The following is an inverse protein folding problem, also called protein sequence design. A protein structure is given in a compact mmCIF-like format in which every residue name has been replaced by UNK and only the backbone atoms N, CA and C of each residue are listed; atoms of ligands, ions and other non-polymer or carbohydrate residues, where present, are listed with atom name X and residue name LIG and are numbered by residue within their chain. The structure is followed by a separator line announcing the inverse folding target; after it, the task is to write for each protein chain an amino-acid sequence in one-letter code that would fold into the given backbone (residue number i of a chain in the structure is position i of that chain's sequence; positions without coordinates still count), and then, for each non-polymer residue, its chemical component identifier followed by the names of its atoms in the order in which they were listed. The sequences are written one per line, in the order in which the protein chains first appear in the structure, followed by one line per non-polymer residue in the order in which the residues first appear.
data_IF_388536855791
#
_entry.id   IF_388536855791
#
_cell.length_a   1.000
_cell.length_b   1.000
_cell.length_c   1.000
_cell.angle_alpha   90.00
_cell.angle_beta   90.00
_cell.angle_gamma   90.00
#
_symmetry.space_group_name_H-M   'P 1'
#
loop_
_entity.id
_entity.type
_entity.pdbx_description
1 polymer ?
#
# COMPACT_ATOMS: atom_id res chain seq x y z
N UNK A 1 0.97 13.18 17.66
CA UNK A 1 0.20 11.93 17.57
C UNK A 1 0.91 12.24 15.92
N UNK A 2 1.59 11.41 15.50
CA UNK A 2 2.26 11.61 14.33
C UNK A 2 1.81 10.45 13.38
N UNK A 3 1.39 10.14 11.75
CA UNK A 3 0.51 9.64 10.79
C UNK A 3 1.28 9.55 9.61
N UNK A 4 1.41 8.14 9.42
CA UNK A 4 2.12 7.76 7.81
C UNK A 4 1.18 7.59 7.03
N UNK A 5 1.62 7.69 5.38
CA UNK A 5 0.98 7.42 4.56
C UNK A 5 1.78 6.00 4.00
N UNK A 6 1.19 4.88 3.76
CA UNK A 6 1.86 3.89 2.95
C UNK A 6 0.82 3.40 1.43
N UNK A 7 1.40 3.78 0.50
CA UNK A 7 0.57 3.49 -0.73
C UNK A 7 1.00 2.04 -1.59
N UNK A 8 -0.08 1.27 -1.82
CA UNK A 8 0.16 0.26 -3.37
C UNK A 8 -1.26 -0.18 -3.55
N UNK A 9 -1.14 -1.17 -4.90
CA UNK A 9 -2.10 -1.76 -5.72
C UNK A 9 -2.42 -2.84 -4.70
N UNK A 10 -1.52 -3.49 -4.27
CA UNK A 10 -1.82 -4.75 -3.31
C UNK A 10 -2.78 -5.90 -4.19
N UNK A 11 -1.82 -6.16 -5.28
CA UNK A 11 -2.72 -6.73 -6.51
C UNK A 11 -1.83 -8.40 -6.36
N UNK A 12 -2.03 -8.98 -5.05
CA UNK A 12 -2.57 -9.25 -4.13
C UNK A 12 -1.88 -8.50 -3.39
N UNK A 13 -2.18 -8.47 -1.88
CA UNK A 13 -1.28 -8.34 -0.85
C UNK A 13 -0.27 -9.70 -0.57
N UNK A 14 0.64 -9.10 0.12
CA UNK A 14 1.58 -10.58 0.53
C UNK A 14 2.45 -9.98 1.79
N UNK A 15 2.92 -11.34 1.87
CA UNK A 15 4.14 -10.69 3.37
C UNK A 15 4.94 -9.63 3.34
N UNK A 16 5.92 -9.01 2.40
CA UNK A 16 6.97 -8.00 1.89
C UNK A 16 5.77 -6.84 2.17
N UNK A 17 4.50 -6.50 1.72
CA UNK A 17 3.92 -5.50 2.28
C UNK A 17 3.56 -5.39 3.59
N UNK A 18 3.28 -6.58 4.64
CA UNK A 18 3.14 -6.64 5.86
C UNK A 18 4.23 -6.16 6.91
N UNK A 19 5.74 -6.89 6.20
CA UNK A 19 6.94 -6.32 7.06
C UNK A 19 6.88 -5.02 6.61
N UNK A 20 6.74 -4.08 5.65
CA UNK A 20 6.89 -2.89 5.06
C UNK A 20 5.90 -1.76 6.29
N UNK A 21 4.52 -2.36 6.65
CA UNK A 21 3.59 -1.98 7.48
C UNK A 21 4.11 -1.86 8.89
N UNK A 22 4.53 -3.23 9.30
CA UNK A 22 5.08 -3.33 10.72
C UNK A 22 6.39 -1.99 10.86
N UNK A 23 7.58 -2.32 9.70
CA UNK A 23 8.25 -1.12 9.62
C UNK A 23 7.61 0.21 9.87
N UNK A 24 6.85 0.82 8.80
CA UNK A 24 6.38 1.88 9.42
C UNK A 24 5.47 2.36 10.62
N UNK A 25 4.83 1.29 11.47
CA UNK A 25 3.96 1.51 12.53
C UNK A 25 5.37 1.19 13.33
N UNK A 26 6.38 1.15 13.61
CA UNK A 26 7.48 1.06 14.48
C UNK A 26 7.89 2.89 14.45
N UNK A 27 7.29 3.54 13.42
CA UNK A 27 8.04 5.01 12.90
C UNK A 27 6.98 6.07 13.19
N UNK A 28 5.66 5.91 13.49
CA UNK A 28 4.25 6.70 13.53
C UNK A 28 3.29 5.72 14.39
N UNK A 29 2.52 6.93 14.91
CA UNK A 29 1.40 6.63 16.00
C UNK A 29 0.32 5.82 15.37
N UNK A 30 0.16 5.95 13.68
CA UNK A 30 -1.17 5.48 13.05
C UNK A 30 -0.37 5.36 11.46
N UNK A 31 -0.82 4.69 11.11
CA UNK A 31 -0.63 4.05 9.45
C UNK A 31 -1.70 4.12 8.97
N UNK A 32 -1.56 5.02 7.89
CA UNK A 32 -3.16 4.84 6.54
C UNK A 32 -2.42 3.76 5.40
N UNK A 33 -3.10 2.82 5.12
CA UNK A 33 -2.87 1.92 4.21
C UNK A 33 -3.43 2.46 2.84
N UNK A 34 -2.91 2.93 1.98
CA UNK A 34 -3.92 3.63 0.72
C UNK A 34 -4.08 2.08 -0.55
N UNK A 35 -5.05 1.57 -0.72
CA UNK A 35 -5.55 0.94 -1.95
C UNK A 35 -5.55 1.71 -3.14
N UNK A 36 -4.25 1.74 -3.29
CA UNK A 36 -4.22 3.04 -5.17
C UNK A 36 -4.65 1.57 -6.30
N UNK A 37 -5.24 2.35 -7.05
CA UNK A 37 -5.84 1.87 -8.26
C UNK A 37 -6.98 0.98 -7.87
N UNK A 38 -7.68 1.66 -7.48
CA UNK A 38 -9.20 1.13 -6.74
C UNK A 38 -10.17 0.78 -7.81
N UNK A 39 -10.48 1.68 -8.65
CA UNK A 39 -10.89 1.17 -9.47
C UNK A 39 -10.97 -0.18 -10.65
N UNK A 40 -9.91 -0.12 -10.78
CA UNK A 40 -9.26 -1.26 -11.56
C UNK A 40 -10.07 -2.42 -11.14
N UNK A 41 -9.89 -3.91 -11.26
CA UNK A 41 -10.40 -5.30 -11.35
C UNK A 41 -10.58 -6.16 -12.37
N UNK A 42 -10.32 -7.02 -12.34
CA UNK A 42 -10.65 -8.33 -13.28
C UNK A 42 -9.96 -8.26 -14.47
N UNK A 43 -8.74 -8.01 -14.52
CA UNK A 43 -7.44 -7.73 -15.27
C UNK A 43 -6.52 -8.67 -14.96
N UNK A 44 -5.47 -9.36 -15.95
CA UNK A 44 -4.58 -9.97 -15.53
C UNK A 44 -3.19 -9.19 -14.72
N UNK A 45 -3.47 -7.61 -14.50
CA UNK A 45 -2.68 -6.70 -14.19
C UNK A 45 -3.12 -6.71 -12.13
N UNK A 46 -4.83 -6.46 -12.65
CA UNK A 46 -5.35 -5.92 -11.15
C UNK A 46 -6.25 -6.74 -11.46
N UNK A 47 -6.30 -8.14 -10.80
CA UNK A 47 -7.47 -9.16 -10.76
C UNK A 47 -8.54 -9.01 -9.76
N UNK A 48 -7.83 -8.28 -8.38
CA UNK A 48 -8.77 -8.28 -7.31
C UNK A 48 -9.90 -6.63 -7.37
N UNK A 49 -10.57 -6.70 -7.28
CA UNK A 49 -11.31 -4.98 -6.71
C UNK A 49 -10.97 -4.81 -5.32
N UNK A 50 -11.31 -3.35 -4.89
CA UNK A 50 -10.71 -2.59 -3.89
C UNK A 50 -11.35 -3.36 -2.67
N UNK A 51 -12.52 -3.74 -2.33
CA UNK A 51 -12.92 -4.96 -1.49
C UNK A 51 -12.04 -5.76 -0.98
N UNK A 52 -12.00 -6.92 -1.96
CA UNK A 52 -11.03 -7.56 -1.89
C UNK A 52 -9.87 -7.28 -1.17
N UNK A 53 -9.15 -6.75 -1.63
CA UNK A 53 -7.97 -6.48 -1.50
C UNK A 53 -7.67 -5.73 0.15
N UNK A 54 -8.88 -4.89 0.54
CA UNK A 54 -8.71 -4.33 2.04
C UNK A 54 -9.13 -5.38 2.73
N UNK A 55 -10.01 -6.44 2.53
CA UNK A 55 -10.37 -7.61 3.42
C UNK A 55 -8.77 -8.17 3.55
N UNK A 56 -8.51 -8.71 2.28
CA UNK A 56 -6.86 -9.58 2.68
C UNK A 56 -5.83 -8.81 3.34
N UNK A 57 -5.94 -7.76 3.25
CA UNK A 57 -4.90 -6.97 4.52
C UNK A 57 -5.23 -6.73 5.94
N UNK A 58 -7.00 -6.76 5.73
CA UNK A 58 -7.11 -6.70 7.47
C UNK A 58 -7.13 -7.94 7.81
N UNK A 59 -6.92 -9.12 6.98
CA UNK A 59 -6.73 -10.57 7.24
C UNK A 59 -5.42 -10.79 7.82
N UNK A 60 -4.75 -10.12 6.72
CA UNK A 60 -3.16 -10.58 6.57
C UNK A 60 -2.27 -9.75 7.99
N UNK A 61 -2.99 -8.56 8.35
CA UNK A 61 -2.38 -7.74 9.28
C UNK A 61 -2.64 -8.34 10.90
N UNK A 62 -3.83 -9.16 10.66
CA UNK A 62 -4.37 -9.91 12.12
C UNK A 62 -3.70 -10.78 11.98
N UNK A 63 -3.31 -11.54 10.98
CA UNK A 63 -2.80 -13.21 11.02
C UNK A 63 -0.95 -12.57 11.52
N UNK A 64 -0.99 -11.85 11.13
CA UNK A 64 0.97 -11.51 11.61
C UNK A 64 0.50 -10.41 12.96
N UNK A 65 -0.21 -10.48 13.69
CA UNK A 65 -0.14 -10.16 14.80
C UNK A 65 -0.32 -7.87 15.16
N UNK A 66 -0.15 -7.42 14.34
CA UNK A 66 -0.56 -5.95 13.99
C UNK A 66 -1.74 -5.26 14.48
N UNK A 67 -1.59 -4.44 15.38
CA UNK A 67 -2.27 -4.07 16.54
C UNK A 67 -3.07 -3.11 15.00
N UNK A 68 -4.72 -3.61 14.53
CA UNK A 68 -5.21 -3.21 13.42
C UNK A 68 -5.92 -1.71 13.86
N UNK A 69 -6.02 -1.25 15.11
CA UNK A 69 -6.56 -0.22 15.94
C UNK A 69 -5.48 1.33 15.52
N UNK A 70 -4.08 0.93 15.04
CA UNK A 70 -3.14 2.04 15.07
C UNK A 70 -3.16 1.80 12.87
N UNK A 71 -4.44 1.22 12.61
CA UNK A 71 -4.25 1.42 10.82
C UNK A 71 -5.52 1.61 10.01
N UNK A 72 -5.56 2.61 8.86
CA UNK A 72 -6.65 2.94 8.28
C UNK A 72 -6.76 2.80 6.96
N UNK A 73 -7.37 1.45 6.78
CA UNK A 73 -7.17 1.16 5.13
C UNK A 73 -8.36 1.80 4.08
N UNK A 74 -8.09 2.67 3.31
CA UNK A 74 -8.37 3.88 2.45
C UNK A 74 -8.15 3.13 0.86
N UNK A 75 -9.48 3.12 0.40
CA UNK A 75 -8.87 2.97 -1.28
C UNK A 75 -9.68 4.22 -2.02
N UNK A 76 -8.40 4.16 -3.22
CA UNK A 76 -8.30 5.63 -3.65
C UNK A 76 -8.11 5.49 -5.10
N UNK A 77 -9.00 5.54 -5.60
CA UNK A 77 -8.80 5.40 -7.08
C UNK A 77 -7.64 6.09 -7.91
N UNK A 78 -7.26 6.10 -8.86
CA UNK A 78 -6.00 6.71 -9.45
C UNK A 78 -6.97 8.13 -10.32
N UNK A 79 -6.32 9.17 -10.80
CA UNK A 79 -6.59 10.06 -11.33
C UNK A 79 -5.33 10.90 -12.46
N UNK A 80 -5.73 11.24 -13.39
CA UNK A 80 -5.33 11.64 -15.06
C UNK A 80 -4.18 12.79 -14.08
N UNK A 81 -3.93 13.45 -13.21
CA UNK A 81 -3.37 14.35 -13.07
C UNK A 81 -2.39 14.26 -11.83
N UNK A 82 -0.89 13.64 -12.01
CA UNK A 82 -0.04 13.38 -11.00
C UNK A 82 0.19 14.78 -10.41
N UNK A 83 0.33 15.75 -10.62
CA UNK A 83 0.60 16.88 -9.87
C UNK A 83 -0.25 17.49 -8.92
N UNK A 84 -1.51 16.60 -8.86
CA UNK A 84 -2.80 17.50 -8.32
C UNK A 84 -2.82 16.23 -7.17
N UNK A 85 -2.29 15.17 -7.36
CA UNK A 85 -2.82 13.47 -6.78
C UNK A 85 -2.26 13.62 -5.00
N UNK A 86 -0.79 13.98 -4.72
CA UNK A 86 -0.77 14.38 -3.22
C UNK A 86 -2.06 15.20 -2.40
N UNK A 87 -2.37 16.33 -3.16
CA UNK A 87 -3.83 17.30 -2.90
C UNK A 87 -4.98 16.64 -2.86
N UNK A 88 -5.29 15.37 -3.85
CA UNK A 88 -6.58 14.22 -3.84
C UNK A 88 -6.07 13.62 -2.41
N UNK A 89 -4.83 13.01 -2.58
CA UNK A 89 -4.78 12.10 -0.71
C UNK A 89 -4.86 13.02 0.35
N UNK A 90 -4.64 14.48 0.32
CA UNK A 90 -5.21 15.60 1.70
C UNK A 90 -6.60 15.39 1.78
N UNK A 91 -7.62 15.34 0.39
CA UNK A 91 -8.79 15.62 0.62
C UNK A 91 -9.95 14.31 1.39
N UNK A 92 -9.07 12.98 0.76
CA UNK A 92 -9.68 11.90 1.13
C UNK A 92 -9.08 11.34 2.14
N UNK A 93 -7.75 11.60 2.87
CA UNK A 93 -7.45 10.70 3.74
C UNK A 93 -7.16 12.43 5.01
N UNK A 94 -7.38 11.48 6.42
CA UNK A 94 -7.26 12.16 7.42
C UNK A 94 -5.79 12.40 7.38
N UNK A 95 -5.51 13.88 8.32
CA UNK A 95 -4.29 14.60 8.15
C UNK A 95 -2.86 13.69 8.58
N UNK A 96 -2.05 13.57 7.95
CA UNK A 96 -0.85 12.80 7.78
C UNK A 96 0.65 13.88 7.63
N UNK A 97 1.64 13.02 8.20
CA UNK A 97 3.17 13.79 8.15
C UNK A 97 3.89 13.47 7.33
N UNK A 98 4.40 11.68 6.98
CA UNK A 98 4.97 11.29 6.63
C UNK A 98 4.74 10.33 5.42
N UNK A 99 5.03 10.11 4.42
CA UNK A 99 5.16 9.13 3.16
C UNK A 99 6.13 7.95 3.02
N UNK A 100 5.30 6.99 3.20
CA UNK A 100 6.58 5.86 2.50
C UNK A 100 6.52 5.53 1.80
N UNK A 101 7.22 5.42 0.72
CA UNK A 101 7.17 4.90 -0.37
C UNK A 101 9.14 4.60 -1.26
N UNK A 102 8.45 3.69 -2.15
CA UNK A 102 10.14 3.32 -3.22
C UNK A 102 9.72 3.90 -4.32
N UNK A 103 8.17 4.07 -4.66
CA UNK A 103 7.85 4.73 -6.07
C UNK A 103 8.84 6.22 -6.47
N UNK A 104 9.36 6.08 -7.12
CA UNK A 104 10.06 7.71 -7.78
C UNK A 104 9.16 8.66 -7.96
N UNK A 105 8.38 8.66 -8.61
CA UNK A 105 7.20 9.09 -9.11
C UNK A 105 6.40 9.73 -7.47
N UNK A 106 6.29 8.62 -6.86
CA UNK A 106 5.63 9.20 -5.43
C UNK A 106 6.30 9.75 -4.43
N UNK A 107 7.44 9.27 -4.14
CA UNK A 107 8.44 9.93 -3.66
C UNK A 107 8.79 11.75 -4.27
N UNK A 108 8.87 12.14 -5.16
CA UNK A 108 9.09 12.99 -6.17
C UNK A 108 8.10 14.15 -6.00
N UNK A 109 6.71 13.68 -6.11
CA UNK A 109 5.27 14.34 -5.91
C UNK A 109 5.07 14.68 -4.15
N UNK A 110 5.64 14.15 -3.45
CA UNK A 110 5.13 14.77 -1.85
C UNK A 110 6.79 15.69 -1.56
N UNK A 111 7.35 14.72 -2.14
CA UNK A 111 8.88 16.26 -1.38
C UNK A 111 8.56 17.19 -1.89
N UNK A 112 7.95 17.71 -3.67
CA UNK A 112 7.91 18.83 -4.08
C UNK A 112 6.46 19.65 -3.01
N UNK A 113 5.48 18.63 -2.56
CA UNK A 113 4.61 19.51 -1.53
C UNK A 113 5.32 19.88 -0.43
N UNK A 114 6.43 19.35 0.03
CA UNK A 114 6.89 19.46 1.31
C UNK A 114 6.91 18.28 2.24
N UNK A 115 6.43 17.14 1.78
CA UNK A 115 6.80 16.13 2.74
C UNK A 115 7.48 15.52 2.99
N UNK A 116 7.93 14.84 4.56
CA UNK A 116 8.71 13.98 4.86
C UNK A 116 8.75 12.98 4.07
N UNK A 117 9.12 12.27 3.22
CA UNK A 117 9.38 10.93 1.98
C UNK A 117 10.23 10.20 2.80
N UNK A 118 9.73 8.76 3.33
CA UNK A 118 10.88 7.97 3.47
C UNK A 118 11.09 6.51 3.28
N UNK A 119 11.63 5.84 2.65
CA UNK A 119 11.80 4.85 1.78
C UNK A 119 12.60 3.45 3.13
N UNK A 120 11.01 2.45 2.72
CA UNK A 120 11.27 1.17 4.12
C UNK A 120 12.09 0.65 3.03
N UNK A 121 12.94 -0.64 3.34
CA UNK A 121 14.33 -1.27 2.84
C UNK A 121 13.24 -2.64 2.33
N UNK A 122 14.86 -3.11 1.42
CA UNK A 122 13.67 -3.93 0.75
C UNK A 122 13.58 -5.57 1.90
N UNK A 123 12.61 -5.69 2.06
CA UNK A 123 12.01 -7.06 2.83
C UNK A 123 12.11 -7.90 1.85
N UNK A 124 12.65 -9.12 1.37
CA UNK A 124 12.83 -9.72 0.33
C UNK A 124 12.28 -9.84 -0.40
N UNK A 125 13.02 -9.02 -1.49
CA UNK A 125 12.59 -8.98 -3.05
C UNK A 125 12.39 -9.84 -3.72
N UNK A 126 13.01 -11.15 -3.49
CA UNK A 126 13.45 -11.90 -4.23
C UNK A 126 12.16 -13.08 -3.81
N UNK A 127 11.71 -13.46 -2.91
CA UNK A 127 10.96 -14.12 -2.07
C UNK A 127 9.49 -13.80 -2.42
N UNK A 128 9.03 -12.49 -2.23
CA UNK A 128 7.68 -11.86 -2.61
C UNK A 128 7.68 -10.86 -3.70
N UNK A 129 6.50 -11.09 -4.46
CA UNK A 129 6.47 -10.69 -5.51
C UNK A 129 4.99 -10.50 -6.06
N UNK A 130 3.84 -9.31 -5.94
CA UNK A 130 2.90 -9.53 -6.49
C UNK A 130 2.70 -10.14 -8.06
N UNK A 131 3.51 -9.66 -8.74
CA UNK A 131 3.47 -10.61 -10.20
C UNK A 131 3.90 -12.02 -10.55
N UNK A 132 4.83 -12.56 -9.39
CA UNK A 132 5.50 -13.83 -9.43
C UNK A 132 3.64 -14.36 -9.04
N UNK A 133 3.51 -13.93 -8.12
CA UNK A 133 1.88 -14.99 -7.13
C UNK A 133 0.99 -15.22 -8.64
N UNK A 134 0.58 -13.68 -9.08
CA UNK A 134 -0.54 -13.99 -10.30
C UNK A 134 -0.23 -14.75 -11.10
N UNK A 135 1.38 -15.43 -11.08
CA UNK A 135 1.91 -16.01 -12.58
C UNK A 135 1.51 -17.02 -11.67
N UNK A 136 1.82 -17.81 -10.47
CA UNK A 136 1.60 -18.75 -9.94
C UNK A 136 0.18 -19.38 -9.93
N UNK A 137 -0.36 -17.88 -9.36
CA UNK A 137 -2.24 -18.72 -9.70
C UNK A 137 -2.59 -19.21 -11.19
N UNK A 138 -2.26 -17.87 -12.29
CA UNK A 138 -2.53 -18.27 -13.18
C UNK A 138 -2.18 -19.73 -14.06
N UNK A 139 -1.10 -20.29 -13.13
CA UNK A 139 -0.52 -21.78 -13.87
C UNK A 139 -1.31 -22.45 -13.03
N UNK A 140 -2.21 -22.60 -11.82
CA UNK A 140 -2.77 -22.96 -11.35
C UNK A 140 -1.86 -23.74 -9.83
N UNK A 141 -0.45 -23.31 -9.74
CA UNK A 141 0.51 -23.52 -9.07
C UNK A 141 0.19 -23.43 -7.59
N UNK A 142 -0.04 -23.76 -6.69
CA UNK A 142 -0.56 -24.23 -5.18
C UNK A 142 0.31 -23.38 -4.51
N UNK A 143 1.29 -23.35 -5.00
CA UNK A 143 3.10 -22.79 -3.96
C UNK A 143 2.91 -21.19 -3.85
N UNK A 144 1.71 -20.53 -4.15
CA UNK A 144 1.44 -18.84 -4.79
C UNK A 144 1.82 -18.21 -3.24
#
# INVERSE_FOLDING_TARGET
MSRGVFVGRFQPPHWGHIEVIKWCLDRVDELIIVVGSAQESHTLKNPFTAGERMEMLLLGLRDAAVDTSRVMIVPVPDIAMNHVWPRYLEMLLPRFHVVFSRNPLVTRLFTEYGYRVESPPAFSRGAYSATQIRSLMLRGDESW
#
